data_IF_133691268911
#
_entry.id   IF_133691268911
#
_cell.length_a   1.000
_cell.length_b   1.000
_cell.length_c   1.000
_cell.angle_alpha   90.00
_cell.angle_beta   90.00
_cell.angle_gamma   90.00
#
_symmetry.space_group_name_H-M   'P 1'
#
loop_
_entity.id
_entity.type
_entity.pdbx_description
1 polymer ?
#
# COMPACT_ATOMS: atom_id res chain seq x y z
N UNK A 1 -57.38 -18.13 -16.45
CA UNK A 1 -57.76 -16.50 -16.01
C UNK A 1 -56.54 -15.81 -16.45
N UNK A 2 -57.27 -14.75 -17.63
CA UNK A 2 -56.03 -13.89 -18.37
C UNK A 2 -55.75 -12.52 -17.36
N UNK A 3 -54.61 -12.01 -17.42
CA UNK A 3 -54.09 -10.55 -17.47
C UNK A 3 -54.37 -9.62 -16.73
N UNK A 4 -53.96 -8.27 -16.95
CA UNK A 4 -52.74 -8.11 -16.51
C UNK A 4 -52.71 -6.24 -15.38
N UNK A 5 -51.52 -6.12 -15.02
CA UNK A 5 -51.55 -4.78 -15.02
C UNK A 5 -50.08 -4.74 -14.33
N UNK A 6 -49.14 -4.03 -15.54
CA UNK A 6 -48.43 -2.68 -15.56
C UNK A 6 -48.51 -2.06 -14.15
N UNK A 7 -47.31 -1.14 -14.22
CA UNK A 7 -45.93 -0.54 -14.72
C UNK A 7 -45.80 0.35 -13.84
N UNK A 8 -44.23 0.52 -13.98
CA UNK A 8 -43.45 1.23 -13.32
C UNK A 8 -43.50 1.33 -11.52
N UNK A 9 -41.74 1.14 -11.45
CA UNK A 9 -40.77 1.71 -10.95
C UNK A 9 -39.49 1.29 -11.70
N UNK A 10 -38.72 1.61 -12.28
CA UNK A 10 -37.38 1.56 -12.39
C UNK A 10 -36.13 1.69 -11.24
N UNK A 11 -35.92 1.15 -10.59
CA UNK A 11 -34.46 1.89 -9.87
C UNK A 11 -33.27 0.94 -10.12
N UNK A 12 -32.34 1.26 -11.06
CA UNK A 12 -31.09 0.68 -11.04
C UNK A 12 -30.87 0.79 -9.47
N UNK A 13 -29.84 -0.60 -9.21
CA UNK A 13 -28.92 -0.69 -8.49
C UNK A 13 -27.92 -1.47 -9.43
N UNK A 14 -27.68 -1.34 -10.51
CA UNK A 14 -26.08 -1.73 -10.69
C UNK A 14 -25.01 -0.79 -10.04
N UNK A 15 -24.44 -2.17 -9.15
CA UNK A 15 -23.39 -2.07 -8.42
C UNK A 15 -22.66 -3.59 -8.91
N UNK A 16 -22.47 -3.97 -10.30
CA UNK A 16 -21.61 -4.76 -10.83
C UNK A 16 -20.07 -3.84 -10.81
N UNK A 17 -19.03 -4.47 -10.56
CA UNK A 17 -17.74 -4.37 -10.58
C UNK A 17 -16.73 -4.08 -9.85
N UNK A 18 -16.74 -4.52 -8.68
CA UNK A 18 -15.05 -4.85 -8.82
C UNK A 18 -14.54 -6.11 -9.08
N UNK A 19 -14.59 -6.50 -10.89
CA UNK A 19 -13.93 -7.77 -11.15
C UNK A 19 -12.64 -7.70 -10.72
N UNK A 20 -12.06 -8.52 -9.68
CA UNK A 20 -10.50 -8.87 -9.53
C UNK A 20 -9.92 -9.16 -10.93
N UNK A 21 -9.99 -7.98 -11.33
CA UNK A 21 -8.88 -8.49 -12.80
C UNK A 21 -7.61 -8.69 -12.04
N UNK A 22 -7.24 -10.39 -11.80
CA UNK A 22 -6.20 -11.14 -11.72
C UNK A 22 -5.67 -11.07 -13.16
N UNK A 23 -5.22 -10.23 -13.94
CA UNK A 23 -4.75 -10.43 -15.18
C UNK A 23 -3.21 -11.84 -14.85
N UNK A 24 -3.50 -13.11 -15.21
CA UNK A 24 -2.61 -13.63 -15.40
C UNK A 24 -1.19 -13.68 -16.54
N UNK A 25 -0.51 -12.60 -15.76
CA UNK A 25 0.86 -12.29 -16.72
C UNK A 25 1.84 -11.13 -16.19
N UNK A 26 1.17 -9.84 -14.99
CA UNK A 26 2.00 -9.08 -14.62
C UNK A 26 3.01 -10.07 -13.18
N UNK A 27 4.05 -10.45 -13.82
CA UNK A 27 5.58 -11.32 -12.54
C UNK A 27 5.03 -9.55 -12.09
N UNK A 28 5.34 -9.57 -10.29
CA UNK A 28 5.76 -8.14 -10.12
C UNK A 28 6.73 -7.72 -10.50
N UNK A 29 6.88 -6.84 -11.52
CA UNK A 29 8.19 -6.05 -11.58
C UNK A 29 8.10 -5.46 -10.15
N UNK A 30 9.47 -6.56 -10.01
CA UNK A 30 10.32 -6.36 -8.60
C UNK A 30 10.71 -4.55 -9.11
N UNK A 31 10.44 -3.43 -8.39
CA UNK A 31 10.89 -2.17 -9.05
C UNK A 31 11.56 -1.97 -7.52
N UNK A 32 12.58 -1.58 -7.55
CA UNK A 32 13.33 -1.23 -6.27
C UNK A 32 13.33 0.41 -6.36
N UNK A 33 13.24 0.66 -8.23
CA UNK A 33 12.77 2.33 -7.63
C UNK A 33 11.64 2.80 -7.28
N UNK A 34 10.52 1.95 -7.31
CA UNK A 34 9.22 1.86 -6.90
C UNK A 34 9.37 2.20 -5.33
N UNK A 35 10.13 0.84 -4.72
CA UNK A 35 10.31 0.94 -3.14
C UNK A 35 11.08 1.81 -2.64
N UNK A 36 12.16 2.33 -3.96
CA UNK A 36 12.95 3.72 -2.69
C UNK A 36 11.80 5.09 -2.75
N UNK A 37 10.99 5.43 -4.13
CA UNK A 37 10.33 6.20 -3.98
C UNK A 37 8.89 6.13 -3.00
N UNK A 38 8.38 5.03 -2.57
CA UNK A 38 7.86 5.20 -1.52
C UNK A 38 7.78 5.15 -0.22
N UNK A 39 9.48 4.57 -0.01
CA UNK A 39 9.88 5.06 0.76
C UNK A 39 10.59 6.66 1.48
N UNK A 40 10.54 7.12 0.13
CA UNK A 40 10.42 8.29 0.46
C UNK A 40 9.29 9.29 0.63
N UNK A 41 8.30 9.18 0.05
CA UNK A 41 7.10 9.59 0.19
C UNK A 41 6.52 9.13 1.91
N UNK A 42 6.80 7.92 2.28
CA UNK A 42 6.43 7.56 3.49
C UNK A 42 7.26 8.69 4.60
N UNK A 43 8.45 9.03 4.01
CA UNK A 43 9.39 9.85 5.26
C UNK A 43 8.62 11.33 4.96
N UNK A 44 8.31 11.66 3.82
CA UNK A 44 7.46 13.14 3.62
C UNK A 44 6.62 13.36 4.21
N UNK A 45 5.24 12.58 4.40
CA UNK A 45 4.06 12.25 4.71
C UNK A 45 4.52 12.30 6.76
N UNK A 46 5.24 10.94 7.29
CA UNK A 46 5.23 11.39 8.43
C UNK A 46 6.14 12.34 8.77
N UNK A 47 7.42 13.30 8.41
CA UNK A 47 7.68 14.82 8.58
C UNK A 47 6.24 15.46 8.73
N UNK A 48 5.26 15.36 7.74
CA UNK A 48 4.22 16.69 8.14
C UNK A 48 2.85 15.98 9.11
N UNK A 49 3.35 15.09 9.97
CA UNK A 49 2.58 14.52 10.53
C UNK A 49 1.39 13.79 9.92
N UNK A 50 1.04 13.39 8.75
CA UNK A 50 -0.08 12.17 8.36
C UNK A 50 0.62 10.96 8.36
N UNK A 51 0.43 10.41 9.86
CA UNK A 51 1.06 9.14 9.88
C UNK A 51 0.12 7.81 9.30
N UNK A 52 -1.32 8.29 8.37
CA UNK A 52 -1.99 7.33 7.91
C UNK A 52 -1.26 7.03 6.74
N UNK A 53 -1.00 8.36 6.27
CA UNK A 53 -0.81 8.30 4.84
C UNK A 53 0.95 7.34 4.65
N UNK A 54 1.78 8.04 5.34
CA UNK A 54 3.21 7.13 5.69
C UNK A 54 3.05 5.53 5.90
N UNK A 55 1.85 5.68 6.48
CA UNK A 55 1.84 3.89 6.83
C UNK A 55 1.26 3.31 5.47
N UNK A 56 0.63 3.72 4.25
CA UNK A 56 0.06 4.04 3.53
C UNK A 56 1.40 3.56 2.24
N UNK A 57 2.17 4.41 2.35
CA UNK A 57 3.45 4.66 1.15
C UNK A 57 3.77 3.39 1.97
N UNK A 58 4.48 3.26 3.20
CA UNK A 58 5.31 2.13 3.51
C UNK A 58 4.53 0.61 2.80
N UNK A 59 4.03 0.22 3.10
CA UNK A 59 2.89 -0.67 2.56
C UNK A 59 3.30 -0.81 1.13
N UNK A 60 3.49 0.20 0.50
CA UNK A 60 3.73 0.31 -0.95
C UNK A 60 4.54 -0.22 -1.16
N UNK A 61 6.07 0.19 -0.46
CA UNK A 61 7.33 0.16 -0.13
C UNK A 61 7.29 -1.32 -0.29
N UNK A 62 7.00 -1.86 0.68
CA UNK A 62 6.84 -3.66 1.00
C UNK A 62 5.76 -4.41 0.41
N UNK A 63 5.65 -3.95 -0.63
CA UNK A 63 5.47 -4.95 -1.85
C UNK A 63 5.74 -5.00 -2.90
N UNK A 64 5.88 -3.69 -3.39
CA UNK A 64 7.27 -3.85 -4.28
C UNK A 64 8.59 -4.48 -3.88
N UNK A 65 9.04 -4.95 -2.78
CA UNK A 65 10.15 -5.71 -2.43
C UNK A 65 9.34 -7.08 -1.97
N UNK A 66 8.31 -7.52 -2.01
CA UNK A 66 8.19 -8.34 -2.00
C UNK A 66 8.28 -9.94 -2.41
N UNK A 67 8.87 -10.97 -2.32
CA UNK A 67 9.43 -12.03 -2.87
C UNK A 67 11.04 -11.95 -3.50
N UNK A 68 11.54 -10.90 -2.53
CA UNK A 68 12.90 -11.20 -2.15
C UNK A 68 13.67 -11.24 -1.82
N UNK A 69 14.51 -12.40 -1.38
CA UNK A 69 15.13 -12.77 -0.37
C UNK A 69 16.35 -11.98 0.65
N UNK A 70 16.88 -11.18 -0.25
CA UNK A 70 17.94 -10.04 -0.27
C UNK A 70 17.82 -9.10 0.36
N UNK A 71 16.07 -8.72 0.44
CA UNK A 71 15.49 -7.43 0.87
C UNK A 71 15.09 -7.76 2.37
N UNK A 72 15.33 -9.19 3.18
CA UNK A 72 14.83 -9.36 4.36
C UNK A 72 15.23 -8.35 5.21
N UNK A 73 16.42 -7.63 5.29
CA UNK A 73 16.66 -7.03 6.42
C UNK A 73 16.16 -5.57 6.03
N UNK A 74 15.88 -4.63 4.67
CA UNK A 74 15.28 -3.99 4.44
C UNK A 74 13.46 -4.23 4.99
N UNK A 75 12.93 -5.21 4.55
CA UNK A 75 11.70 -5.54 5.28
C UNK A 75 11.83 -5.40 6.57
N UNK A 76 12.35 -5.86 7.06
CA UNK A 76 12.59 -5.59 8.96
C UNK A 76 12.42 -4.42 9.20
N UNK A 77 13.20 -3.84 8.76
CA UNK A 77 13.18 -1.87 8.97
C UNK A 77 11.99 -1.51 8.91
N UNK A 78 11.34 -1.77 7.93
CA UNK A 78 10.20 -0.65 7.09
C UNK A 78 9.35 -1.67 8.28
N UNK A 79 9.23 -2.85 8.95
CA UNK A 79 8.17 -2.79 9.75
C UNK A 79 8.68 -2.70 11.29
N UNK A 80 9.44 -2.51 11.43
CA UNK A 80 9.72 -1.42 12.74
C UNK A 80 9.45 -0.22 12.52
N UNK A 81 9.69 0.42 11.90
CA UNK A 81 9.29 1.71 10.76
C UNK A 81 7.46 1.98 11.17
N UNK A 82 6.96 1.47 10.90
CA UNK A 82 6.13 0.87 10.82
C UNK A 82 4.52 0.63 12.58
N UNK A 83 5.69 0.41 13.54
CA UNK A 83 5.75 -0.29 14.39
C UNK A 83 5.67 1.13 15.02
N UNK A 84 6.74 2.05 15.22
CA UNK A 84 6.78 3.24 15.92
C UNK A 84 5.91 4.12 15.46
N UNK A 85 5.75 4.01 13.90
CA UNK A 85 4.15 5.19 13.52
C UNK A 85 3.30 5.29 14.26
N UNK A 86 2.45 3.90 14.92
CA UNK A 86 1.89 3.44 15.59
C UNK A 86 1.28 3.78 16.99
N UNK A 87 2.78 3.97 17.35
CA UNK A 87 3.14 4.82 18.47
C UNK A 87 3.54 6.59 18.69
N UNK A 88 3.65 6.70 17.28
CA UNK A 88 3.42 8.19 17.25
C UNK A 88 4.84 8.45 18.09
N UNK A 89 6.15 7.12 17.42
CA UNK A 89 7.07 7.54 17.78
C UNK A 89 8.30 8.32 16.75
N UNK A 90 7.59 9.06 16.01
CA UNK A 90 7.79 9.80 14.57
C UNK A 90 9.77 9.47 14.50
N UNK A 91 10.72 10.15 15.76
CA UNK A 91 12.06 10.02 15.25
C UNK A 91 12.63 9.02 15.11
N UNK A 92 12.17 7.30 16.02
CA UNK A 92 12.58 6.30 15.77
C UNK A 92 12.22 5.68 14.09
N UNK A 93 10.80 5.92 13.88
CA UNK A 93 10.26 5.50 12.95
C UNK A 93 11.24 6.29 11.25
N UNK A 94 11.55 7.53 11.64
CA UNK A 94 12.37 7.98 10.87
C UNK A 94 13.69 7.34 10.53
N UNK A 95 14.44 6.83 11.55
CA UNK A 95 15.31 6.49 11.51
C UNK A 95 15.41 5.00 10.98
N UNK A 96 14.84 4.25 11.10
CA UNK A 96 13.89 2.80 10.57
C UNK A 96 14.22 2.85 9.24
N UNK A 97 13.24 3.93 8.72
CA UNK A 97 13.29 4.57 7.13
C UNK A 97 14.50 4.84 6.32
N UNK A 98 15.24 5.67 7.50
CA UNK A 98 16.35 6.15 6.94
C UNK A 98 17.34 4.70 6.38
N UNK A 99 17.74 3.87 7.61
CA UNK A 99 18.37 2.28 7.66
C UNK A 99 17.54 1.49 6.29
N UNK A 100 16.60 1.85 6.02
CA UNK A 100 15.69 0.62 5.04
C UNK A 100 16.40 1.38 3.91
N UNK A 101 16.46 2.82 3.50
CA UNK A 101 16.58 3.30 2.48
C UNK A 101 18.23 2.94 2.41
N UNK A 102 19.18 2.86 2.95
CA UNK A 102 20.46 2.39 3.08
C UNK A 102 20.50 1.17 2.62
N UNK A 103 19.94 0.26 2.83
CA UNK A 103 19.88 -1.17 2.73
C UNK A 103 19.37 -1.75 1.59
N UNK A 104 18.52 -0.42 0.21
CA UNK A 104 18.45 -1.04 -0.54
C UNK A 104 19.48 0.19 -1.60
N UNK A 105 20.04 1.31 -1.30
CA UNK A 105 20.95 1.90 -1.70
C UNK A 105 22.17 0.78 -2.38
#
# INVERSE_FOLDING_TARGET
MNNPSDTLAATAAMVSTVNSSHAPGLRPVVDHDTATAALREAQVELYCGHDAAAMTALREARRALSGLPSEAAALATMESAAWHIRRHESREAQRDMALAHQLLA
#
